data_IF_298750567928
#
_entry.id   IF_298750567928
#
_cell.length_a   1.000
_cell.length_b   1.000
_cell.length_c   1.000
_cell.angle_alpha   90.00
_cell.angle_beta   90.00
_cell.angle_gamma   90.00
#
_symmetry.space_group_name_H-M   'P 1'
#
loop_
_entity.id
_entity.type
_entity.pdbx_description
1 polymer ?
#
# COMPACT_ATOMS: atom_id res chain seq x y z
N UNK A 1 -1.59 -2.99 -22.09
CA UNK A 1 -1.30 -1.59 -21.11
C UNK A 1 -0.10 -1.59 -20.25
N UNK A 2 0.73 -0.83 -20.47
CA UNK A 2 1.82 -1.23 -19.82
C UNK A 2 2.06 -0.43 -18.64
N UNK A 3 2.04 -1.14 -17.51
CA UNK A 3 1.93 -1.24 -16.16
C UNK A 3 3.52 -0.53 -15.28
N UNK A 4 3.70 0.19 -14.59
CA UNK A 4 4.91 0.14 -13.66
C UNK A 4 4.39 0.04 -12.16
N UNK A 5 4.02 -0.82 -11.55
CA UNK A 5 3.37 -1.14 -10.31
C UNK A 5 4.38 -0.91 -9.32
N UNK A 6 4.27 -0.12 -8.27
CA UNK A 6 5.33 0.36 -7.31
C UNK A 6 4.79 0.53 -5.88
N UNK A 7 4.97 -0.68 -5.14
CA UNK A 7 4.46 -1.27 -3.61
C UNK A 7 5.39 -1.02 -2.56
N UNK A 8 5.02 -0.63 -1.90
CA UNK A 8 5.34 0.09 -0.38
C UNK A 8 4.32 -0.63 1.13
N UNK A 9 4.85 -0.90 1.77
CA UNK A 9 4.26 -1.49 3.35
C UNK A 9 4.93 -0.86 4.01
N UNK A 10 4.51 -0.03 5.70
CA UNK A 10 4.55 0.29 6.63
C UNK A 10 4.28 -0.37 7.90
N UNK A 11 4.54 -0.43 9.03
CA UNK A 11 4.44 -1.02 10.02
C UNK A 11 3.37 -0.35 11.20
N UNK A 12 2.29 -0.55 11.54
CA UNK A 12 1.34 0.47 12.14
C UNK A 12 0.86 -1.09 13.70
N UNK A 13 0.25 0.22 14.70
CA UNK A 13 0.03 -0.59 15.79
C UNK A 13 -1.38 -1.17 15.43
N UNK A 14 -1.50 -2.68 15.40
CA UNK A 14 -2.50 -3.02 15.25
C UNK A 14 -3.88 -3.02 15.02
N UNK A 15 -3.84 -2.60 16.45
CA UNK A 15 -5.23 -2.32 17.02
C UNK A 15 -6.30 -1.16 17.02
N UNK A 16 -5.34 -0.04 16.58
CA UNK A 16 -6.05 0.89 15.35
C UNK A 16 -6.25 0.86 14.06
N UNK A 17 -5.89 -0.36 13.04
CA UNK A 17 -6.58 -0.93 12.05
C UNK A 17 -7.80 -1.53 12.57
N UNK A 18 -7.78 -2.14 13.33
CA UNK A 18 -8.98 -3.00 14.06
C UNK A 18 -10.47 -2.07 14.06
N UNK A 19 -9.36 -0.85 14.78
CA UNK A 19 -10.55 0.22 15.44
C UNK A 19 -11.74 0.86 13.98
N UNK A 20 -11.13 0.72 12.54
CA UNK A 20 -11.36 1.28 11.59
C UNK A 20 -12.06 0.26 10.49
N UNK A 21 -11.95 -0.86 10.78
CA UNK A 21 -12.04 -1.99 9.74
C UNK A 21 -13.85 -2.25 9.68
N UNK A 22 -14.62 -2.21 8.59
CA UNK A 22 -15.88 -2.49 8.99
C UNK A 22 -16.06 -3.93 10.02
N UNK A 23 -17.75 -4.07 10.30
CA UNK A 23 -17.67 -5.12 11.03
C UNK A 23 -17.83 -6.55 10.16
N UNK A 24 -17.18 -7.36 10.44
CA UNK A 24 -16.96 -8.84 9.80
C UNK A 24 -15.73 -9.18 9.18
N UNK A 25 -15.13 -7.87 8.95
CA UNK A 25 -13.55 -8.33 8.54
C UNK A 25 -12.57 -8.04 9.47
N UNK A 26 -11.48 -9.18 9.25
CA UNK A 26 -10.40 -9.17 10.47
C UNK A 26 -9.21 -8.79 9.71
N UNK A 27 -8.61 -8.18 10.61
CA UNK A 27 -7.12 -7.39 10.48
C UNK A 27 -6.07 -8.75 10.44
N UNK A 28 -5.51 -8.60 9.26
CA UNK A 28 -4.11 -10.16 9.12
C UNK A 28 -3.05 -9.71 10.03
N UNK A 29 -2.73 -8.66 9.89
CA UNK A 29 -1.56 -8.18 9.92
C UNK A 29 -1.14 -6.62 10.02
N UNK A 30 -0.39 -6.22 10.90
CA UNK A 30 -0.08 -4.54 11.40
C UNK A 30 0.43 -3.52 10.28
N UNK A 31 -0.53 -3.95 9.46
CA UNK A 31 0.69 -3.15 8.00
C UNK A 31 -0.78 -2.36 7.25
N UNK A 32 -0.39 -1.24 6.75
CA UNK A 32 -0.55 -0.08 6.03
C UNK A 32 0.19 -0.14 4.29
N UNK A 33 -0.83 0.01 3.01
CA UNK A 33 0.36 -0.73 1.71
C UNK A 33 -0.29 0.61 1.09
N UNK A 34 0.43 0.74 0.72
CA UNK A 34 0.54 2.11 -0.52
C UNK A 34 0.67 1.11 -1.89
N UNK A 35 -0.31 1.17 -2.89
CA UNK A 35 0.42 0.12 -4.31
C UNK A 35 0.15 1.09 -5.31
N UNK A 36 0.78 1.97 -6.35
CA UNK A 36 1.02 3.11 -6.96
C UNK A 36 1.10 2.24 -8.78
N UNK A 37 0.74 2.71 -9.43
CA UNK A 37 0.76 2.43 -10.68
C UNK A 37 0.98 3.38 -11.93
N UNK A 38 1.55 3.60 -12.66
CA UNK A 38 2.37 4.29 -13.49
C UNK A 38 1.75 3.34 -14.63
N UNK A 39 0.49 4.00 -15.79
CA UNK A 39 -0.05 3.36 -16.56
C UNK A 39 0.37 4.11 -18.09
N UNK A 40 1.08 3.36 -18.86
CA UNK A 40 1.78 3.68 -20.17
C UNK A 40 2.47 4.96 -20.25
N UNK A 41 2.67 5.61 -19.23
CA UNK A 41 3.64 7.14 -19.23
C UNK A 41 2.96 7.73 -19.00
N UNK A 42 1.53 7.91 -18.79
CA UNK A 42 0.64 9.01 -19.11
C UNK A 42 -0.62 9.09 -17.80
N UNK A 43 -0.82 8.12 -17.04
CA UNK A 43 -1.83 8.38 -16.05
C UNK A 43 -1.07 7.74 -14.92
N UNK A 44 -1.35 7.84 -13.59
CA UNK A 44 -0.79 7.62 -11.90
C UNK A 44 -2.00 7.32 -11.31
N UNK A 45 -2.11 6.09 -10.73
CA UNK A 45 -3.58 5.40 -10.04
C UNK A 45 -2.36 4.92 -8.84
N UNK A 46 -3.22 5.39 -7.39
CA UNK A 46 -2.81 5.32 -5.88
C UNK A 46 -4.39 4.72 -5.35
N UNK A 47 -3.22 3.52 -4.61
CA UNK A 47 -4.54 3.21 -3.81
C UNK A 47 -3.82 2.65 -2.25
N UNK A 48 -4.68 3.34 -1.00
CA UNK A 48 -4.32 2.76 0.43
C UNK A 48 -5.01 1.58 0.81
N UNK A 49 -4.54 0.64 1.30
CA UNK A 49 -4.45 -0.59 1.59
C UNK A 49 -3.96 -1.42 3.12
N UNK A 50 -4.89 -1.73 3.74
CA UNK A 50 -4.66 -3.32 4.60
C UNK A 50 -4.69 -4.22 4.52
N UNK A 51 -4.14 -5.18 4.71
CA UNK A 51 -4.48 -6.74 4.93
C UNK A 51 -5.52 -7.37 5.57
N UNK A 52 -6.53 -8.20 5.39
CA UNK A 52 -8.06 -8.38 5.75
C UNK A 52 -8.15 -9.77 5.19
N UNK A 53 -9.32 -10.73 6.33
CA UNK A 53 -9.58 -11.78 5.84
C UNK A 53 -11.15 -10.95 5.80
N UNK A 54 -12.35 -11.73 5.06
CA UNK A 54 -13.86 -11.87 4.87
C UNK A 54 -14.34 -12.77 4.34
N UNK A 55 -15.36 -13.42 4.95
CA UNK A 55 -16.46 -14.45 3.70
C UNK A 55 -15.29 -15.64 3.08
N UNK A 56 -14.04 -16.15 3.78
CA UNK A 56 -13.47 -17.23 3.62
C UNK A 56 -12.34 -16.79 2.57
N UNK A 57 -12.48 -15.36 2.31
CA UNK A 57 -11.41 -14.26 1.14
C UNK A 57 -10.09 -13.83 2.01
N UNK A 58 -8.80 -14.13 1.40
CA UNK A 58 -7.69 -13.22 2.54
C UNK A 58 -6.89 -12.29 1.45
N UNK A 59 -7.05 -10.93 1.55
CA UNK A 59 -7.02 -10.17 0.43
C UNK A 59 -6.55 -8.54 1.34
N UNK A 60 -6.23 -8.04 0.20
CA UNK A 60 -6.55 -6.05 0.72
C UNK A 60 -7.82 -5.50 1.03
N UNK A 61 -8.18 -4.70 1.85
CA UNK A 61 -9.28 -4.06 1.59
C UNK A 61 -8.77 -2.36 1.48
N UNK A 62 -9.61 -2.38 0.39
CA UNK A 62 -9.38 -0.57 0.21
C UNK A 62 -9.94 0.20 0.54
N UNK A 63 -9.03 1.09 1.54
CA UNK A 63 -9.18 2.18 2.03
C UNK A 63 -9.79 3.74 1.34
N UNK A 64 -9.18 3.58 0.45
CA UNK A 64 -9.09 4.79 -0.36
C UNK A 64 -8.32 4.53 -1.90
N UNK A 65 -8.51 5.14 -2.58
CA UNK A 65 -7.84 5.03 -4.16
C UNK A 65 -8.06 6.37 -4.84
N UNK A 66 -7.22 6.83 -5.93
CA UNK A 66 -6.77 8.35 -6.17
C UNK A 66 -6.17 8.10 -7.24
N UNK A 67 -7.08 9.00 -8.67
CA UNK A 67 -5.94 9.08 -10.17
C UNK A 67 -5.82 10.44 -10.25
N UNK A 68 -5.35 10.69 -11.53
CA UNK A 68 -4.67 12.20 -12.02
C UNK A 68 -5.92 12.86 -11.68
N UNK A 69 -7.26 12.92 -11.46
CA UNK A 69 -8.24 13.73 -11.33
C UNK A 69 -8.38 14.37 -9.87
N UNK A 70 -7.42 13.80 -9.04
CA UNK A 70 -7.07 13.98 -7.31
C UNK A 70 -6.21 14.85 -7.38
N UNK A 71 -4.98 14.78 -8.34
CA UNK A 71 -4.31 15.98 -8.18
C UNK A 71 -2.80 15.31 -8.15
N UNK A 72 -3.10 13.98 -9.05
CA UNK A 72 -2.26 13.14 -8.79
C UNK A 72 -1.31 13.08 -10.06
N UNK A 73 0.13 13.02 -9.80
CA UNK A 73 1.36 13.46 -10.94
C UNK A 73 2.28 12.41 -10.70
N UNK A 74 3.23 12.11 -11.66
CA UNK A 74 4.43 11.66 -11.13
C UNK A 74 5.48 12.29 -12.28
N UNK A 75 6.74 11.86 -11.36
CA UNK A 75 8.31 12.90 -12.31
C UNK A 75 9.08 11.50 -12.30
N UNK A 76 10.22 11.67 -13.52
CA UNK A 76 11.41 11.03 -13.46
C UNK A 76 12.36 11.61 -13.33
N UNK A 77 13.28 10.85 -12.77
CA UNK A 77 15.07 11.49 -12.39
C UNK A 77 16.01 10.62 -12.39
N UNK A 78 16.71 10.23 -13.65
CA UNK A 78 17.20 8.82 -13.59
C UNK A 78 16.19 7.81 -13.28
N UNK A 79 16.83 6.47 -12.39
CA UNK A 79 16.48 5.50 -11.13
C UNK A 79 15.14 6.02 -10.47
N UNK A 80 14.98 7.68 -9.98
CA UNK A 80 13.99 7.82 -9.35
C UNK A 80 12.86 8.18 -9.89
N UNK A 81 11.57 7.31 -9.03
CA UNK A 81 10.50 7.72 -8.98
C UNK A 81 9.83 8.65 -8.20
N UNK A 82 9.73 10.04 -8.31
CA UNK A 82 7.92 10.60 -7.59
C UNK A 82 6.74 10.51 -7.99
N UNK A 83 6.06 10.37 -7.04
CA UNK A 83 4.43 9.96 -6.98
C UNK A 83 4.06 11.21 -6.37
N UNK A 84 3.45 11.96 -6.30
CA UNK A 84 2.80 12.78 -5.50
C UNK A 84 1.37 13.67 -5.92
N UNK A 85 1.00 14.19 -4.45
CA UNK A 85 -0.51 14.87 -4.88
C UNK A 85 -0.39 15.62 -3.53
N UNK A 86 -1.33 16.70 -3.52
CA UNK A 86 -1.28 17.94 -2.24
C UNK A 86 -1.01 17.18 -0.51
N UNK A 87 -2.02 15.68 -0.78
CA UNK A 87 -2.36 15.12 0.42
C UNK A 87 -1.11 14.13 0.53
N UNK A 88 -0.12 14.00 -0.36
CA UNK A 88 1.02 12.89 -0.72
C UNK A 88 1.94 12.54 -1.29
N UNK A 89 3.24 12.09 -0.53
CA UNK A 89 4.10 11.92 -1.91
C UNK A 89 5.39 11.06 -1.45
N UNK A 90 5.56 10.16 -2.55
CA UNK A 90 6.02 9.03 -2.28
C UNK A 90 7.65 8.97 -3.57
N UNK A 91 8.70 8.50 -2.79
CA UNK A 91 9.90 8.21 -3.62
C UNK A 91 10.45 7.09 -3.56
N UNK A 92 10.48 6.66 -4.93
CA UNK A 92 11.29 5.20 -5.00
C UNK A 92 12.38 5.85 -5.99
N UNK A 93 13.19 4.99 -5.48
CA UNK A 93 15.09 4.88 -6.05
C UNK A 93 15.39 3.45 -5.96
N UNK A 94 15.25 2.66 -7.59
CA UNK A 94 15.56 1.06 -7.65
C UNK A 94 16.90 0.98 -7.47
N UNK A 95 16.83 -0.17 -6.89
CA UNK A 95 18.70 -0.55 -6.38
C UNK A 95 18.94 -1.60 -7.69
N UNK A 96 18.17 -2.10 -8.05
CA UNK A 96 18.97 -2.63 -9.34
C UNK A 96 19.02 -4.35 -9.29
N UNK A 97 18.22 -5.07 -7.81
CA UNK A 97 18.26 -6.02 -7.35
C UNK A 97 16.79 -6.91 -7.55
N UNK A 98 17.01 -7.80 -8.57
CA UNK A 98 15.13 -8.56 -8.80
C UNK A 98 15.14 -9.74 -8.18
N UNK A 99 13.63 -10.06 -7.85
CA UNK A 99 13.77 -11.71 -7.34
C UNK A 99 12.24 -11.53 -7.66
N UNK A 100 11.86 -13.22 -6.80
CA UNK A 100 10.55 -12.96 -6.75
C UNK A 100 10.38 -12.69 -5.29
N UNK A 101 8.99 -12.11 -5.00
CA UNK A 101 8.16 -11.94 -3.46
C UNK A 101 7.44 -13.23 -3.09
N UNK A 102 8.31 -13.60 -1.93
CA UNK A 102 7.29 -14.45 -1.34
C UNK A 102 6.23 -14.66 -0.85
N UNK A 103 5.83 -12.96 -0.56
CA UNK A 103 4.53 -12.57 0.04
C UNK A 103 2.91 -12.55 -0.71
N UNK A 104 3.69 -13.02 -2.13
CA UNK A 104 2.14 -13.42 -2.57
C UNK A 104 0.85 -15.23 -3.11
N UNK A 105 1.39 -15.60 -2.00
CA UNK A 105 0.77 -16.66 -2.21
C UNK A 105 -0.57 -16.59 -1.10
N UNK A 106 -0.94 -15.47 -0.10
CA UNK A 106 -2.31 -15.54 0.59
C UNK A 106 -3.11 -14.25 0.28
N UNK A 107 -2.77 -14.19 -1.01
CA UNK A 107 -3.70 -12.83 -1.42
C UNK A 107 -4.77 -13.04 -2.92
N UNK A 108 -5.66 -13.45 -2.42
CA UNK A 108 -6.87 -13.76 -3.56
C UNK A 108 -7.64 -12.15 -3.94
N UNK A 109 -7.11 -11.16 -3.79
CA UNK A 109 -7.36 -10.05 -4.16
C UNK A 109 -7.90 -9.05 -3.70
N UNK A 110 -8.48 -8.03 -4.04
CA UNK A 110 -8.73 -6.59 -3.41
C UNK A 110 -10.63 -6.53 -2.85
N UNK A 111 -10.83 -5.81 -1.51
CA UNK A 111 -12.15 -5.68 -1.19
C UNK A 111 -11.89 -3.91 -1.92
N UNK A 112 -13.57 -3.38 -1.84
CA UNK A 112 -13.26 -2.16 -2.62
C UNK A 112 -14.88 -1.63 -1.31
N UNK A 113 -15.04 -0.62 -1.09
CA UNK A 113 -16.16 0.11 -0.26
C UNK A 113 -17.38 0.04 -1.19
N UNK A 114 -17.33 -0.22 -2.30
CA UNK A 114 -18.52 -0.40 -2.91
C UNK A 114 -19.11 -2.10 -3.08
N UNK A 115 -18.55 -2.72 -1.76
CA UNK A 115 -18.40 -4.28 -1.60
C UNK A 115 -18.17 -5.13 -2.75
N UNK A 116 -17.30 -4.72 -3.69
CA UNK A 116 -16.99 -5.14 -4.86
C UNK A 116 -15.40 -6.44 -4.58
N UNK A 117 -15.26 -7.44 -4.85
CA UNK A 117 -14.27 -8.06 -4.87
C UNK A 117 -13.90 -8.05 -6.43
N UNK A 118 -12.09 -7.33 -6.73
CA UNK A 118 -11.50 -8.31 -7.60
C UNK A 118 -10.27 -8.54 -7.48
N UNK A 119 -10.28 -10.01 -7.90
CA UNK A 119 -9.41 -10.81 -8.21
C UNK A 119 -7.88 -10.23 -8.29
N UNK A 120 -6.85 -10.73 -7.78
CA UNK A 120 -5.28 -10.65 -7.77
C UNK A 120 -5.25 -10.78 -9.46
N UNK A 121 -4.37 -9.77 -10.45
CA UNK A 121 -3.76 -9.80 -11.24
C UNK A 121 -2.58 -11.21 -11.44
N UNK A 122 -2.60 -11.86 -12.20
CA UNK A 122 -1.36 -12.81 -12.40
C UNK A 122 -0.30 -11.86 -12.92
N UNK A 123 0.46 -11.84 -12.38
CA UNK A 123 1.69 -10.94 -12.82
C UNK A 123 3.18 -12.55 -12.67
N UNK A 124 3.81 -12.67 -13.50
CA UNK A 124 4.69 -13.70 -13.50
C UNK A 124 6.46 -13.06 -14.11
N UNK A 125 6.16 -11.70 -13.87
CA UNK A 125 7.38 -10.95 -13.79
C UNK A 125 8.52 -10.57 -12.44
N UNK A 126 9.41 -10.29 -12.79
CA UNK A 126 9.79 -10.14 -11.34
C UNK A 126 9.98 -9.01 -10.70
N UNK A 127 10.17 -8.99 -9.52
CA UNK A 127 9.74 -7.45 -8.68
C UNK A 127 11.39 -6.76 -8.31
N UNK A 128 12.02 -5.90 -9.07
CA UNK A 128 12.65 -4.75 -8.41
C UNK A 128 12.90 -4.45 -6.79
N UNK A 129 13.69 -4.77 -6.16
CA UNK A 129 13.37 -3.58 -4.72
C UNK A 129 14.54 -3.00 -4.39
N UNK A 130 13.11 -1.86 -3.70
CA UNK A 130 13.70 -0.35 -3.84
C UNK A 130 13.34 -0.03 -2.50
N UNK A 131 14.51 1.04 -2.49
CA UNK A 131 14.64 1.98 -1.54
C UNK A 131 13.32 3.24 -1.52
N UNK A 132 12.61 3.90 -0.24
CA UNK A 132 11.56 4.36 -0.57
C UNK A 132 11.45 5.48 0.34
N UNK A 133 11.14 6.81 0.28
CA UNK A 133 10.44 7.69 1.57
C UNK A 133 8.73 8.09 1.04
N UNK A 134 8.17 8.26 2.10
CA UNK A 134 7.10 8.35 2.11
C UNK A 134 6.51 9.26 3.00
N UNK A 135 5.64 9.97 2.60
CA UNK A 135 4.84 10.95 3.71
C UNK A 135 3.39 11.44 3.46
N UNK A 136 2.59 11.22 3.86
CA UNK A 136 0.57 11.69 4.04
C UNK A 136 1.15 12.93 4.39
N UNK A 137 0.14 13.57 3.91
CA UNK A 137 0.22 15.53 4.20
C UNK A 137 -1.46 15.64 4.65
N UNK A 138 -2.06 15.03 4.81
CA UNK A 138 -3.80 15.49 5.23
C UNK A 138 -3.07 16.31 6.58
N UNK A 139 -2.82 16.13 7.54
CA UNK A 139 -2.64 16.83 8.82
C UNK A 139 -0.96 16.79 8.79
N UNK A 140 -0.29 17.65 9.90
CA UNK A 140 1.04 17.94 9.77
C UNK A 140 2.11 16.62 10.66
N UNK A 141 0.48 15.61 11.26
CA UNK A 141 1.24 14.51 11.89
C UNK A 141 1.40 13.43 11.19
N UNK A 142 0.70 13.29 10.54
CA UNK A 142 0.25 11.83 9.56
C UNK A 142 1.63 11.27 9.32
N UNK A 143 1.47 9.95 9.25
CA UNK A 143 2.74 8.80 8.89
C UNK A 143 3.82 9.14 7.57
N UNK A 144 4.83 9.32 7.67
CA UNK A 144 5.93 9.46 7.31
C UNK A 144 6.98 8.51 7.51
N UNK A 145 7.58 7.79 6.54
CA UNK A 145 8.99 6.64 6.81
C UNK A 145 9.85 6.65 5.56
N UNK A 146 11.14 5.97 5.78
CA UNK A 146 12.07 5.86 4.84
C UNK A 146 12.32 4.58 5.18
N UNK A 147 12.64 3.67 3.95
CA UNK A 147 13.32 2.39 3.88
C UNK A 147 14.59 2.20 4.47
N UNK A 148 14.98 1.10 5.15
CA UNK A 148 16.25 0.51 5.59
C UNK A 148 16.65 -0.60 4.80
N UNK A 149 16.19 -0.81 3.67
CA UNK A 149 16.87 -1.42 2.33
C UNK A 149 16.96 -2.68 2.81
N UNK A 150 15.85 -3.00 3.61
CA UNK A 150 15.79 -4.52 4.07
C UNK A 150 14.12 -4.99 3.77
N UNK A 151 13.45 -6.23 3.80
CA UNK A 151 12.30 -6.69 4.31
C UNK A 151 11.79 -7.38 5.04
N UNK A 152 10.77 -6.30 5.80
CA UNK A 152 10.76 -7.23 7.16
C UNK A 152 9.28 -8.40 7.08
N UNK A 153 9.67 -9.04 7.75
CA UNK A 153 8.39 -9.93 7.64
C UNK A 153 7.43 -9.74 9.20
N UNK A 154 6.20 -8.83 9.24
CA UNK A 154 5.31 -9.20 9.99
C UNK A 154 3.68 -10.16 9.78
N UNK A 155 3.89 -10.26 11.36
CA UNK A 155 2.85 -11.41 11.67
C UNK A 155 1.50 -10.93 12.63
N UNK A 156 0.47 -11.02 12.75
CA UNK A 156 -0.59 -10.98 13.29
C UNK A 156 -0.24 -11.06 14.53
N UNK A 157 -0.59 -10.04 15.80
CA UNK A 157 -0.53 -9.76 16.78
C UNK A 157 -1.80 -10.00 17.38
N UNK A 158 -1.29 -10.27 18.79
CA UNK A 158 -2.94 -10.16 19.84
C UNK A 158 -3.52 -8.94 19.79
N UNK A 159 -5.07 -8.63 20.39
CA UNK A 159 -4.90 -7.84 21.22
C UNK A 159 -4.07 -6.97 22.04
N UNK A 160 -3.50 -5.79 22.41
CA UNK A 160 -3.31 -5.04 23.29
C UNK A 160 -4.34 -3.66 23.99
N UNK A 161 -5.09 -3.38 23.44
CA UNK A 161 -5.50 -2.18 23.38
C UNK A 161 -6.80 -1.97 22.45
N UNK A 162 -7.70 -1.47 23.28
CA UNK A 162 -9.19 -1.55 22.70
C UNK A 162 -9.47 0.09 22.10
N UNK A 163 -10.16 0.74 21.28
CA UNK A 163 -10.04 1.95 20.73
C UNK A 163 -11.09 2.16 19.79
N UNK A 164 -11.89 3.37 20.50
CA UNK A 164 -13.06 3.83 19.97
C UNK A 164 -13.32 3.07 18.13
N UNK A 165 -14.16 2.75 17.96
CA UNK A 165 -14.66 2.72 16.12
C UNK A 165 -14.46 4.14 15.96
N UNK A 166 -13.56 4.16 14.37
CA UNK A 166 -13.15 5.32 13.84
C UNK A 166 -13.63 5.31 12.46
N UNK A 167 -13.98 5.76 11.82
CA UNK A 167 -14.50 5.70 10.18
C UNK A 167 -13.01 4.91 8.93
N UNK A 168 -13.60 4.26 7.97
CA UNK A 168 -12.21 3.73 7.23
C UNK A 168 -12.02 5.36 6.38
N UNK A 169 -11.26 5.72 6.49
CA UNK A 169 -10.95 6.91 5.86
C UNK A 169 -9.43 7.01 5.51
N UNK A 170 -9.02 7.80 4.42
CA UNK A 170 -7.68 7.81 4.01
C UNK A 170 -6.57 8.52 5.31
N UNK A 171 -7.32 9.40 5.50
CA UNK A 171 -7.04 10.50 6.96
C UNK A 171 -6.64 9.89 8.29
N UNK A 172 -7.61 9.04 8.32
CA UNK A 172 -7.68 8.28 9.62
C UNK A 172 -6.80 7.07 9.44
N UNK A 173 -6.58 6.24 8.57
CA UNK A 173 -5.55 4.85 8.31
C UNK A 173 -3.58 6.43 8.32
N UNK A 174 -4.31 7.30 7.73
CA UNK A 174 -2.56 8.17 7.27
C UNK A 174 -1.94 8.50 8.85
N UNK A 175 -3.29 8.71 10.01
CA UNK A 175 -2.79 9.44 10.95
C UNK A 175 -2.50 8.43 12.20
N UNK A 176 -2.11 7.30 11.57
CA UNK A 176 -1.57 6.03 12.32
C UNK A 176 0.26 6.49 12.26
N UNK A 177 0.72 6.54 12.91
CA UNK A 177 2.14 6.38 12.72
C UNK A 177 3.03 5.39 12.49
N UNK A 178 3.76 4.98 11.04
CA UNK A 178 4.81 4.38 10.51
C UNK A 178 5.69 4.29 11.67
N UNK A 179 5.47 3.19 11.98
CA UNK A 179 6.69 2.68 13.11
C UNK A 179 7.77 1.90 12.48
N UNK A 180 7.61 1.62 10.87
CA UNK A 180 8.80 0.79 10.24
C UNK A 180 8.33 0.48 9.34
N UNK A 181 9.25 1.39 7.83
CA UNK A 181 8.77 0.98 6.07
C UNK A 181 9.21 -0.85 6.15
N UNK A 182 8.40 -1.70 5.87
CA UNK A 182 8.73 -2.94 6.18
C UNK A 182 9.10 -3.91 4.45
N UNK A 183 9.30 -2.66 3.65
CA UNK A 183 9.35 -3.24 2.35
C UNK A 183 9.00 -2.36 1.15
N UNK A 184 10.20 -2.29 -0.17
CA UNK A 184 9.22 -2.19 -1.09
C UNK A 184 9.57 -2.50 -2.47
N UNK A 185 9.19 -2.57 -3.61
CA UNK A 185 9.13 -3.06 -5.07
C UNK A 185 8.51 -2.35 -6.06
N UNK A 186 9.09 -2.45 -7.07
CA UNK A 186 8.77 -2.08 -8.39
C UNK A 186 8.41 -3.34 -9.28
N UNK A 187 7.56 -3.64 -10.40
CA UNK A 187 7.31 -4.64 -10.93
C UNK A 187 6.74 -3.90 -12.21
N UNK A 188 7.26 -4.15 -13.35
CA UNK A 188 6.66 -4.68 -14.92
C UNK A 188 5.67 -5.38 -15.64
N UNK A 189 5.13 -4.68 -16.17
CA UNK A 189 4.29 -6.00 -16.81
C UNK A 189 3.43 -5.37 -17.67
N UNK A 190 2.57 -5.82 -18.77
CA UNK A 190 1.51 -5.50 -19.56
C UNK A 190 0.36 -6.37 -18.96
N UNK A 191 -0.60 -5.12 -18.67
CA UNK A 191 -1.75 -5.54 -18.86
C UNK A 191 -2.86 -5.69 -19.71
N UNK A 192 -3.36 -7.08 -20.03
CA UNK A 192 -4.00 -6.73 -21.50
C UNK A 192 -5.65 -6.52 -21.41
#
# INVERSE_FOLDING_TARGET
MKVEQFVMAYRVEQDRIRAMLPDGFESLRPVLRINAEIRDEKSVYLEFNTPVAFENRRGWLNIANWSVENGLSFRREGKKVTISAPFFELIYQGVGIQGGCPAERDNDGCFFGDETFRPNEKINENKEFCDCEFAWKFHETDANGKSEGKTIPVFKEEIAANYERTALTAENAAAIPCEQVLGAYIVRFERN
#
